data_IF_740328935344
#
_entry.id   IF_740328935344
#
_cell.length_a   1.000
_cell.length_b   1.000
_cell.length_c   1.000
_cell.angle_alpha   90.00
_cell.angle_beta   90.00
_cell.angle_gamma   90.00
#
_symmetry.space_group_name_H-M   'P 1'
#
loop_
_entity.id
_entity.type
_entity.pdbx_description
1 polymer ?
#
# COMPACT_ATOMS: atom_id res chain seq x y z
N UNK A 1 -6.24 8.89 -0.37
CA UNK A 1 -6.19 7.59 -0.47
C UNK A 1 -7.44 7.92 1.18
N UNK A 2 -8.69 7.43 0.76
CA UNK A 2 -9.63 7.72 1.96
C UNK A 2 -10.15 6.60 2.51
N UNK A 3 -10.32 6.15 4.15
CA UNK A 3 -10.94 5.40 4.80
C UNK A 3 -11.94 5.91 5.27
N UNK A 4 -13.50 5.23 5.45
CA UNK A 4 -14.35 5.67 6.25
C UNK A 4 -14.21 5.43 7.94
N UNK A 5 -14.42 6.32 8.55
CA UNK A 5 -14.31 6.62 9.81
C UNK A 5 -14.83 5.40 10.72
N UNK A 6 -13.96 4.40 11.14
CA UNK A 6 -14.22 2.99 12.25
C UNK A 6 -14.87 3.23 13.17
N UNK A 7 -16.43 3.37 12.96
CA UNK A 7 -16.91 3.49 14.07
C UNK A 7 -17.09 1.68 14.79
N UNK A 8 -16.40 1.72 16.09
CA UNK A 8 -16.30 0.04 16.61
C UNK A 8 -17.35 -0.61 16.31
N UNK A 9 -17.23 -1.73 15.91
CA UNK A 9 -18.11 -2.92 15.18
C UNK A 9 -19.16 -3.50 16.27
N UNK A 10 -19.15 -2.91 17.26
CA UNK A 10 -19.69 -4.01 18.14
C UNK A 10 -21.43 -3.32 17.93
N UNK A 11 -21.85 -2.23 17.77
CA UNK A 11 -23.03 -1.24 18.06
C UNK A 11 -24.39 -1.29 16.41
N UNK A 12 -23.51 -2.07 15.35
CA UNK A 12 -23.94 -2.00 14.09
C UNK A 12 -24.34 -3.04 13.54
N UNK A 13 -25.39 -3.33 13.57
CA UNK A 13 -26.08 -4.70 12.93
C UNK A 13 -25.25 -4.67 11.15
N UNK A 14 -24.15 -4.79 11.25
CA UNK A 14 -23.78 -4.56 9.66
C UNK A 14 -23.68 -3.64 9.11
N UNK A 15 -24.32 -2.55 9.44
CA UNK A 15 -24.82 -1.50 8.51
C UNK A 15 -24.43 0.32 8.71
N UNK A 16 -23.90 0.86 8.36
CA UNK A 16 -23.19 2.36 8.43
C UNK A 16 -24.44 3.13 7.71
N UNK A 17 -24.95 4.23 8.15
CA UNK A 17 -25.46 5.16 7.14
C UNK A 17 -24.93 6.27 7.57
N UNK A 18 -24.62 7.76 6.80
CA UNK A 18 -24.11 8.47 6.90
C UNK A 18 -24.52 9.52 5.54
N UNK A 19 -24.43 10.59 6.11
CA UNK A 19 -25.17 11.89 4.98
C UNK A 19 -23.41 12.75 4.94
N UNK A 20 -22.92 13.07 3.85
CA UNK A 20 -21.98 14.04 3.25
C UNK A 20 -22.28 15.07 2.41
N UNK A 21 -21.77 16.19 2.19
CA UNK A 21 -22.15 17.26 1.67
C UNK A 21 -21.40 17.39 0.43
N UNK A 22 -21.80 17.33 -0.91
CA UNK A 22 -21.19 16.91 -2.18
C UNK A 22 -21.62 18.23 -2.92
N UNK A 23 -20.55 19.19 -3.49
CA UNK A 23 -20.57 20.54 -4.02
C UNK A 23 -22.29 21.15 -3.40
N UNK A 24 -23.06 21.18 -2.13
CA UNK A 24 -23.83 21.52 -1.48
C UNK A 24 -24.91 21.20 -1.61
N UNK A 25 -25.02 19.59 -1.90
CA UNK A 25 -25.64 18.63 -1.80
C UNK A 25 -25.76 17.85 -1.10
N UNK A 26 -26.76 17.30 -0.20
CA UNK A 26 -26.54 15.96 0.51
C UNK A 26 -26.84 15.23 0.38
N UNK A 27 -25.72 14.12 0.18
CA UNK A 27 -26.14 12.69 0.01
C UNK A 27 -25.88 11.46 0.61
N UNK A 28 -26.82 10.83 1.10
CA UNK A 28 -26.94 9.82 2.30
C UNK A 28 -25.92 8.81 1.34
N UNK A 29 -25.61 8.07 2.60
CA UNK A 29 -24.73 6.88 1.60
C UNK A 29 -24.88 5.36 3.01
N UNK A 30 -25.19 4.49 2.66
CA UNK A 30 -25.37 3.55 3.24
C UNK A 30 -23.72 2.13 3.09
N UNK A 31 -23.19 1.80 3.94
CA UNK A 31 -21.77 0.74 4.13
C UNK A 31 -22.83 -0.08 4.60
N UNK A 32 -22.88 -1.64 4.08
CA UNK A 32 -23.50 -2.83 4.98
C UNK A 32 -22.10 -4.00 4.39
N UNK A 33 -22.10 -4.03 5.84
CA UNK A 33 -20.85 -5.48 5.73
C UNK A 33 -21.69 -7.02 4.95
N UNK A 34 -21.26 -7.67 4.16
CA UNK A 34 -21.71 -8.72 3.88
C UNK A 34 -20.79 -9.81 4.01
N UNK A 35 -20.66 -10.91 3.63
CA UNK A 35 -19.77 -12.38 3.73
C UNK A 35 -18.23 -11.98 4.24
N UNK A 36 -17.80 -12.67 5.33
CA UNK A 36 -16.48 -12.59 5.05
C UNK A 36 -15.57 -13.07 4.47
N UNK A 37 -14.37 -12.33 3.89
CA UNK A 37 -13.63 -12.81 3.26
C UNK A 37 -12.19 -13.04 3.13
N UNK A 38 -11.76 -13.87 4.44
CA UNK A 38 -10.35 -14.41 4.39
C UNK A 38 -10.51 -13.18 6.12
N UNK A 39 -9.42 -12.66 5.96
CA UNK A 39 -9.23 -11.42 7.55
C UNK A 39 -9.88 -10.29 7.05
N UNK A 40 -10.98 -10.17 5.82
CA UNK A 40 -11.83 -9.16 5.42
C UNK A 40 -12.94 -9.11 5.29
N UNK A 41 -13.93 -8.38 4.91
CA UNK A 41 -15.34 -8.40 4.84
C UNK A 41 -15.61 -7.85 3.31
N UNK A 42 -16.51 -8.35 2.08
CA UNK A 42 -17.17 -7.54 1.61
C UNK A 42 -18.14 -6.42 1.86
N UNK A 43 -18.13 -5.49 1.54
CA UNK A 43 -18.65 -4.23 1.95
C UNK A 43 -19.55 -3.80 0.84
N UNK A 44 -20.60 -3.76 0.96
CA UNK A 44 -22.20 -3.36 -0.31
C UNK A 44 -21.88 -1.39 0.15
N UNK A 45 -22.08 -0.66 -0.70
CA UNK A 45 -22.10 0.37 -0.74
C UNK A 45 -23.19 0.93 -1.68
N UNK A 46 -24.34 1.61 -0.90
CA UNK A 46 -25.39 2.09 -1.73
C UNK A 46 -25.56 3.72 -1.63
N UNK A 47 -25.64 4.52 -2.38
CA UNK A 47 -26.39 6.01 -1.64
C UNK A 47 -27.49 6.34 -2.71
N UNK A 48 -28.06 7.46 -2.34
CA UNK A 48 -29.39 8.28 -2.98
C UNK A 48 -29.65 9.35 -4.12
N UNK A 49 -28.32 9.06 -5.03
CA UNK A 49 -27.58 9.86 -5.42
C UNK A 49 -27.18 9.37 -7.01
N UNK A 50 -27.52 9.16 -8.01
CA UNK A 50 -27.38 8.27 -8.72
C UNK A 50 -25.77 9.34 -10.14
N UNK A 51 -25.96 10.42 -9.81
CA UNK A 51 -24.94 11.40 -10.34
C UNK A 51 -23.61 11.40 -9.94
N UNK A 52 -23.70 11.05 -8.61
CA UNK A 52 -22.25 10.80 -7.63
C UNK A 52 -21.69 9.22 -8.15
N UNK A 53 -21.04 9.92 -8.24
CA UNK A 53 -19.83 8.71 -8.12
C UNK A 53 -18.95 7.85 -7.09
N UNK A 54 -19.01 7.13 -6.75
CA UNK A 54 -18.30 6.17 -5.67
C UNK A 54 -16.57 6.59 -4.99
N UNK A 55 -16.20 6.93 -6.51
CA UNK A 55 -14.92 7.93 -6.01
C UNK A 55 -15.14 8.98 -5.43
N UNK A 56 -16.06 9.92 -6.05
CA UNK A 56 -16.38 11.61 -5.99
C UNK A 56 -17.31 11.38 -4.19
N UNK A 57 -17.96 10.13 -3.43
CA UNK A 57 -18.46 9.66 -2.42
C UNK A 57 -17.31 9.68 -1.55
N UNK A 58 -15.84 8.42 -1.83
CA UNK A 58 -14.74 8.08 -1.13
C UNK A 58 -14.49 9.77 -0.89
N UNK A 59 -14.26 10.65 -1.85
CA UNK A 59 -13.17 11.68 -1.61
C UNK A 59 -14.04 12.63 -0.63
N UNK A 60 -15.30 13.32 -0.24
CA UNK A 60 -16.02 13.65 0.37
C UNK A 60 -16.08 13.21 2.09
N UNK A 61 -16.57 11.85 2.26
CA UNK A 61 -16.44 11.23 2.97
C UNK A 61 -15.40 10.03 3.74
N UNK A 62 -14.85 10.37 2.81
CA UNK A 62 -13.81 9.55 3.55
C UNK A 62 -12.53 10.32 4.42
N UNK A 63 -12.05 9.82 5.58
CA UNK A 63 -10.92 9.87 5.90
C UNK A 63 -9.30 9.89 5.64
N UNK A 64 -8.53 10.50 5.82
CA UNK A 64 -6.74 9.73 5.33
C UNK A 64 -6.86 8.91 6.30
N UNK A 65 -6.53 7.87 6.32
CA UNK A 65 -5.78 6.45 7.22
C UNK A 65 -4.77 6.62 7.71
N UNK A 66 -4.37 7.17 8.93
CA UNK A 66 -3.11 7.31 9.69
C UNK A 66 -2.75 6.29 10.50
N UNK A 67 -1.64 6.00 10.83
CA UNK A 67 -1.04 4.84 11.70
C UNK A 67 -1.80 4.83 12.86
N UNK A 68 -2.33 3.38 13.51
CA UNK A 68 -3.05 3.57 14.41
C UNK A 68 -2.17 3.61 16.12
N UNK A 69 -0.72 3.35 16.03
CA UNK A 69 -0.08 3.88 17.31
C UNK A 69 0.35 5.63 17.23
N UNK A 70 -0.12 5.90 16.42
CA UNK A 70 -0.53 7.64 16.65
C UNK A 70 -1.27 8.34 17.95
N UNK A 71 -2.38 7.26 17.83
CA UNK A 71 -3.05 7.29 19.09
C UNK A 71 -3.66 8.93 19.28
N UNK A 72 -4.43 9.44 17.50
CA UNK A 72 -4.66 10.65 17.34
C UNK A 72 -6.00 10.55 16.14
N UNK A 73 -6.79 11.42 16.16
CA UNK A 73 -7.54 11.48 14.92
C UNK A 73 -6.72 12.38 13.94
N UNK A 74 -7.02 11.94 12.43
CA UNK A 74 -6.66 12.62 11.50
C UNK A 74 -6.80 14.12 11.40
N UNK A 75 -5.34 14.92 11.35
CA UNK A 75 -5.82 16.38 11.16
C UNK A 75 -5.63 16.71 9.36
N UNK A 76 -5.61 17.75 8.96
CA UNK A 76 -6.41 18.29 7.57
C UNK A 76 -4.89 18.17 7.26
N UNK A 77 -3.40 18.45 8.24
CA UNK A 77 -2.15 18.76 8.05
C UNK A 77 -1.40 17.40 7.69
N UNK A 78 -2.13 16.26 8.16
CA UNK A 78 -2.10 14.87 7.52
C UNK A 78 -2.18 14.56 6.09
N UNK A 79 -2.75 15.34 5.41
CA UNK A 79 -3.09 15.38 4.00
C UNK A 79 -2.17 15.75 3.12
N UNK A 80 -1.05 16.53 3.60
CA UNK A 80 0.21 17.21 2.89
C UNK A 80 1.06 15.88 3.91
N UNK A 81 1.76 16.23 4.53
CA UNK A 81 2.73 15.62 5.72
C UNK A 81 2.55 14.21 5.49
N UNK A 82 1.71 13.11 6.03
CA UNK A 82 1.42 11.84 5.60
C UNK A 82 1.43 11.14 4.22
N UNK A 83 2.51 12.40 3.50
CA UNK A 83 2.62 11.41 1.67
C UNK A 83 4.03 12.18 1.52
N UNK A 84 4.53 11.80 0.87
CA UNK A 84 6.24 11.37 0.38
C UNK A 84 6.23 12.72 -1.11
N UNK A 85 7.32 13.56 -0.87
CA UNK A 85 7.20 14.47 -1.58
C UNK A 85 7.26 13.98 -2.98
N UNK A 86 7.82 12.29 -3.68
CA UNK A 86 7.81 11.95 -4.98
C UNK A 86 6.56 11.19 -5.21
N UNK A 87 5.53 10.76 -4.36
CA UNK A 87 4.09 10.07 -4.69
C UNK A 87 3.76 10.57 -6.06
N UNK A 88 3.10 9.75 -6.61
CA UNK A 88 3.19 10.19 -8.34
C UNK A 88 1.43 9.73 -9.00
N UNK A 89 1.75 8.44 -8.28
CA UNK A 89 0.52 7.32 -8.34
C UNK A 89 -0.29 6.65 -7.40
N UNK A 90 -1.35 7.44 -7.68
CA UNK A 90 -2.58 7.40 -6.07
C UNK A 90 -3.05 5.59 -6.56
N UNK A 91 -3.20 4.78 -5.10
CA UNK A 91 -3.39 3.26 -5.37
C UNK A 91 -2.91 3.20 -3.76
N UNK A 92 -2.11 3.77 -2.74
CA UNK A 92 -1.63 3.11 -1.65
C UNK A 92 -3.04 3.50 -0.39
N UNK A 93 -2.73 3.01 0.58
CA UNK A 93 -3.40 3.23 1.56
C UNK A 93 -2.41 3.96 3.03
N UNK A 94 -1.86 3.28 2.78
CA UNK A 94 -0.40 3.63 3.79
C UNK A 94 0.50 4.72 2.50
N UNK A 95 1.57 5.60 3.50
CA UNK A 95 2.50 6.26 2.98
C UNK A 95 3.74 5.27 3.22
N UNK A 96 5.01 5.06 2.23
CA UNK A 96 5.75 4.53 2.87
C UNK A 96 6.59 5.42 3.77
N UNK A 97 6.75 5.23 5.36
CA UNK A 97 6.97 6.43 5.76
C UNK A 97 8.39 6.43 6.27
N UNK A 98 9.36 6.08 5.77
CA UNK A 98 10.57 5.93 5.65
C UNK A 98 11.07 7.23 4.26
N UNK A 99 9.97 7.30 4.17
CA UNK A 99 10.43 8.41 2.47
C UNK A 99 9.91 9.42 2.82
N UNK A 100 8.91 9.75 4.21
CA UNK A 100 8.53 11.10 4.70
C UNK A 100 9.80 11.95 5.10
N UNK A 101 11.31 11.21 5.16
CA UNK A 101 12.25 11.57 5.67
C UNK A 101 12.91 12.84 4.74
N UNK A 102 12.49 12.30 3.11
CA UNK A 102 13.06 13.20 1.72
C UNK A 102 12.13 14.47 1.80
N UNK A 103 12.90 15.36 1.48
CA UNK A 103 12.31 16.98 1.08
C UNK A 103 12.90 17.13 -0.34
N UNK A 104 12.46 18.04 -0.93
CA UNK A 104 13.02 18.87 -2.27
C UNK A 104 14.14 18.57 -2.07
N UNK A 105 14.89 19.40 -1.15
CA UNK A 105 16.23 19.86 -0.44
C UNK A 105 17.41 18.55 -0.44
N UNK A 106 16.52 17.38 0.11
CA UNK A 106 17.69 16.54 0.37
C UNK A 106 17.52 16.16 -1.17
N UNK A 107 16.29 15.94 -1.82
CA UNK A 107 16.49 15.07 -3.53
C UNK A 107 17.77 16.12 -4.09
N UNK A 108 17.28 17.33 -4.29
CA UNK A 108 19.06 18.05 -4.57
C UNK A 108 20.07 17.77 -4.51
N UNK A 109 20.44 17.91 -3.30
CA UNK A 109 21.82 17.34 -2.14
C UNK A 109 21.97 16.13 -3.37
N UNK A 110 21.27 15.03 -3.16
CA UNK A 110 21.42 13.81 -3.58
C UNK A 110 22.11 13.83 -5.63
N UNK A 111 21.49 14.26 -6.22
CA UNK A 111 21.83 15.30 -7.64
C UNK A 111 23.35 15.83 -7.52
N UNK A 112 23.01 17.00 -6.72
CA UNK A 112 24.62 17.31 -6.56
C UNK A 112 25.19 16.92 -6.44
N UNK A 113 25.35 15.66 -5.05
CA UNK A 113 26.48 14.92 -5.14
C UNK A 113 26.57 13.52 -6.45
N UNK A 114 25.99 14.01 -7.43
CA UNK A 114 25.92 12.72 -8.29
C UNK A 114 25.76 11.35 -7.82
N UNK A 115 24.44 10.90 -6.98
CA UNK A 115 23.99 9.74 -6.73
C UNK A 115 22.75 10.01 -7.04
N UNK A 116 22.48 8.99 -7.81
CA UNK A 116 21.66 8.49 -8.78
C UNK A 116 20.48 8.11 -7.85
N UNK A 117 18.91 8.20 -7.59
CA UNK A 117 18.03 7.80 -7.58
C UNK A 117 16.93 7.12 -8.15
N UNK A 118 16.92 5.77 -8.54
CA UNK A 118 15.81 5.08 -9.15
C UNK A 118 14.60 4.87 -8.50
N UNK A 119 13.30 4.65 -8.70
CA UNK A 119 12.05 4.76 -8.49
C UNK A 119 11.57 3.46 -8.89
N UNK A 120 11.10 2.84 -7.63
CA UNK A 120 9.65 1.97 -7.87
C UNK A 120 8.21 1.99 -7.72
N UNK A 121 7.34 1.48 -8.12
CA UNK A 121 5.57 1.73 -7.89
C UNK A 121 5.40 0.33 -6.82
N UNK A 122 4.85 1.25 -4.97
CA UNK A 122 4.29 0.04 -4.51
C UNK A 122 3.21 0.92 -3.72
N UNK A 123 2.17 -0.36 -4.15
CA UNK A 123 0.27 0.28 -3.53
C UNK A 123 0.35 -0.57 -2.36
N UNK A 124 0.63 -0.11 -1.09
CA UNK A 124 1.05 -0.32 0.39
C UNK A 124 -0.38 -0.24 0.48
N UNK A 125 -1.05 -1.52 0.80
CA UNK A 125 -2.17 -1.63 1.68
C UNK A 125 -2.69 -1.67 2.89
N UNK A 126 -3.79 -1.77 3.66
CA UNK A 126 -4.14 -1.31 5.13
C UNK A 126 -3.40 -2.46 5.93
N UNK A 127 -3.03 -3.45 5.31
CA UNK A 127 -2.49 -4.82 5.98
C UNK A 127 -1.19 -3.98 7.01
N UNK A 128 -0.55 -3.12 6.27
CA UNK A 128 0.80 -2.48 7.18
C UNK A 128 0.41 -2.01 8.25
N UNK A 129 -0.59 -1.50 8.43
CA UNK A 129 -1.41 -0.89 10.07
C UNK A 129 -1.46 -2.38 10.55
N UNK A 130 -1.33 -3.04 10.51
CA UNK A 130 -1.95 -4.26 11.52
C UNK A 130 -0.41 -4.94 12.45
N UNK A 131 -0.79 -4.22 13.73
CA UNK A 131 0.36 -5.17 14.49
C UNK A 131 0.63 -6.61 14.35
N UNK A 132 1.49 -7.06 14.55
CA UNK A 132 2.02 -8.09 14.86
C UNK A 132 1.21 -8.69 16.15
N UNK A 133 0.55 -9.82 16.24
CA UNK A 133 0.13 -10.34 17.17
C UNK A 133 0.59 -11.78 17.84
N UNK A 134 0.68 -12.46 16.42
CA UNK A 134 1.37 -13.70 16.97
C UNK A 134 2.98 -13.83 17.81
N UNK A 135 2.71 -15.00 18.69
CA UNK A 135 4.22 -15.28 19.83
C UNK A 135 5.31 -16.12 18.67
N UNK A 136 4.91 -16.41 17.53
CA UNK A 136 5.72 -16.45 16.21
C UNK A 136 6.35 -16.05 15.23
N UNK A 137 7.27 -16.36 14.72
CA UNK A 137 7.20 -15.82 13.23
C UNK A 137 6.48 -16.26 12.28
N UNK A 138 5.92 -18.15 12.29
CA UNK A 138 4.98 -18.86 11.89
C UNK A 138 3.55 -18.41 11.39
N UNK A 139 3.14 -17.68 12.76
CA UNK A 139 1.72 -17.06 12.91
C UNK A 139 2.21 -16.35 12.81
N UNK A 140 2.93 -15.35 12.08
CA UNK A 140 2.46 -13.94 11.34
C UNK A 140 2.19 -14.36 10.45
N UNK A 141 1.07 -13.87 9.70
CA UNK A 141 0.82 -13.99 8.48
C UNK A 141 0.99 -12.04 7.62
N UNK A 142 2.15 -12.75 6.95
CA UNK A 142 2.51 -11.44 5.91
C UNK A 142 1.81 -10.97 5.19
N UNK A 143 1.27 -9.16 4.53
CA UNK A 143 0.28 -9.10 3.92
C UNK A 143 0.76 -9.17 2.47
N UNK A 144 0.48 -9.23 1.12
CA UNK A 144 0.52 -8.83 -0.18
C UNK A 144 0.47 -8.25 -0.78
N UNK A 145 1.36 -7.33 -1.09
CA UNK A 145 1.43 -5.75 -1.58
C UNK A 145 1.64 -5.71 -3.46
N UNK A 146 1.34 -4.96 -4.22
CA UNK A 146 1.31 -4.77 -5.61
C UNK A 146 2.22 -3.98 -5.65
N UNK A 147 3.41 -4.75 -6.48
CA UNK A 147 4.65 -3.62 -6.75
C UNK A 147 4.79 -3.75 -8.21
N UNK A 148 5.14 -2.78 -9.01
CA UNK A 148 5.56 -2.13 -10.50
C UNK A 148 7.13 -1.77 -10.28
N UNK A 149 7.67 -2.59 -10.69
CA UNK A 149 9.09 -2.58 -11.30
C UNK A 149 9.50 -2.13 -12.83
N UNK A 150 10.22 -0.89 -13.12
CA UNK A 150 10.31 -1.19 -14.78
C UNK A 150 12.06 -1.92 -15.18
N UNK A 151 11.60 -2.66 -16.29
CA UNK A 151 12.70 -2.76 -16.75
C UNK A 151 14.32 -2.34 -16.56
N UNK A 152 14.09 -1.01 -16.46
CA UNK A 152 15.49 -0.15 -16.71
C UNK A 152 16.00 -0.03 -15.02
N UNK A 153 14.91 0.21 -13.94
CA UNK A 153 15.74 0.05 -12.99
C UNK A 153 16.34 -1.68 -12.58
N UNK A 154 15.51 -2.99 -13.26
CA UNK A 154 16.31 -4.01 -12.96
C UNK A 154 17.74 -3.87 -13.72
N UNK A 155 17.70 -3.48 -14.71
CA UNK A 155 18.68 -3.13 -15.96
C UNK A 155 19.94 -2.17 -14.84
N UNK A 156 19.45 -1.30 -14.79
CA UNK A 156 20.58 -0.32 -13.33
C UNK A 156 20.86 -0.98 -12.24
N UNK A 157 20.13 -2.05 -11.80
CA UNK A 157 20.26 -2.41 -10.46
C UNK A 157 21.76 -3.82 -11.14
N UNK A 158 21.48 -4.32 -11.82
CA UNK A 158 22.51 -5.57 -12.84
C UNK A 158 23.71 -4.50 -12.82
N UNK A 159 23.91 -3.38 -13.72
CA UNK A 159 24.97 -2.82 -14.09
C UNK A 159 25.81 -1.99 -12.84
N UNK A 160 25.20 -1.93 -11.83
CA UNK A 160 25.96 -1.23 -10.95
C UNK A 160 26.95 -1.57 -10.14
N UNK A 161 27.78 -0.74 -10.29
CA UNK A 161 29.13 -1.58 -9.14
C UNK A 161 29.07 -1.20 -7.33
N UNK A 162 27.88 0.03 -7.21
CA UNK A 162 27.72 0.79 -6.40
C UNK A 162 26.57 0.42 -5.76
N UNK A 163 27.13 0.43 -3.91
CA UNK A 163 26.16 -0.08 -2.92
C UNK A 163 24.57 0.52 -3.21
N UNK A 164 24.08 -0.17 -3.07
CA UNK A 164 21.94 0.10 -3.33
C UNK A 164 22.05 0.40 -2.18
N UNK A 165 21.20 1.73 -1.73
CA UNK A 165 20.13 2.13 -0.77
C UNK A 165 18.78 2.19 -0.70
N UNK A 166 18.01 0.52 -0.44
CA UNK A 166 16.61 0.84 -0.41
C UNK A 166 15.93 1.66 0.51
N UNK A 167 15.02 2.56 0.35
CA UNK A 167 14.25 3.13 0.94
C UNK A 167 13.22 2.31 1.38
N UNK A 168 13.03 2.01 2.79
CA UNK A 168 11.65 1.72 2.81
C UNK A 168 11.79 0.37 2.94
N UNK A 169 11.28 -0.58 4.40
CA UNK A 169 11.20 -1.79 4.27
C UNK A 169 10.69 -3.09 3.09
N UNK A 170 9.45 -2.26 2.57
CA UNK A 170 9.04 -2.04 1.15
C UNK A 170 9.41 -2.57 0.08
N UNK A 171 10.33 -1.97 0.05
CA UNK A 171 11.77 -1.49 -0.73
C UNK A 171 12.82 -2.45 -1.02
N UNK A 172 12.98 -2.84 0.02
CA UNK A 172 13.63 -3.96 0.48
C UNK A 172 12.90 -5.63 -0.25
N UNK A 173 12.04 -5.67 0.51
CA UNK A 173 11.14 -6.88 0.33
C UNK A 173 10.93 -6.80 -0.94
N UNK A 174 10.48 -5.85 -1.69
CA UNK A 174 10.61 -5.47 -3.26
C UNK A 174 11.51 -6.40 -4.03
N UNK A 175 13.16 -5.63 -3.78
CA UNK A 175 14.16 -5.85 -4.38
C UNK A 175 14.39 -7.09 -4.39
N UNK A 176 14.33 -8.05 -2.99
CA UNK A 176 14.50 -9.09 -2.78
C UNK A 176 13.34 -10.10 -3.37
N UNK A 177 12.28 -9.64 -3.87
CA UNK A 177 11.64 -10.88 -4.68
C UNK A 177 11.68 -10.85 -5.78
N UNK A 178 12.33 -9.63 -6.47
CA UNK A 178 12.46 -9.74 -7.83
C UNK A 178 13.28 -10.83 -8.10
N UNK A 179 14.15 -11.55 -7.42
CA UNK A 179 14.79 -12.75 -7.28
C UNK A 179 14.30 -13.91 -7.50
N UNK A 180 13.38 -14.28 -7.02
CA UNK A 180 12.36 -15.71 -7.04
C UNK A 180 11.13 -15.09 -7.85
N UNK A 181 10.78 -14.04 -8.34
CA UNK A 181 10.30 -13.64 -9.45
C UNK A 181 11.19 -13.59 -10.81
N UNK A 182 12.43 -13.55 -10.82
CA UNK A 182 13.03 -13.85 -11.73
C UNK A 182 13.05 -15.51 -12.38
N UNK A 183 13.36 -16.06 -11.30
CA UNK A 183 13.50 -18.00 -10.95
C UNK A 183 12.06 -18.20 -11.36
N UNK A 184 10.90 -17.86 -11.03
CA UNK A 184 10.29 -18.36 -11.64
C UNK A 184 8.84 -18.19 -13.00
N UNK A 185 10.05 -17.19 -13.87
CA UNK A 185 10.13 -16.68 -15.01
C UNK A 185 11.15 -17.53 -16.22
N UNK A 186 12.28 -17.69 -15.01
CA UNK A 186 13.00 -18.83 -15.98
C UNK A 186 12.76 -20.34 -15.96
N UNK A 187 11.88 -20.48 -14.49
CA UNK A 187 11.31 -21.84 -14.73
C UNK A 187 9.94 -21.82 -16.03
N UNK A 188 9.22 -20.75 -16.27
CA UNK A 188 7.91 -20.97 -17.00
C UNK A 188 8.22 -19.19 -17.31
N UNK A 189 8.06 -18.75 -18.73
CA UNK A 189 8.81 -17.62 -19.45
C UNK A 189 7.18 -16.91 -19.51
N UNK A 190 6.37 -17.78 -19.73
CA UNK A 190 4.44 -17.36 -20.38
C UNK A 190 3.27 -17.15 -18.84
N UNK A 191 4.52 -17.56 -17.15
CA UNK A 191 3.37 -16.72 -16.32
C UNK A 191 2.83 -15.60 -16.67
N UNK A 192 1.53 -15.04 -16.43
CA UNK A 192 1.10 -13.78 -16.56
C UNK A 192 1.35 -13.13 -15.13
N UNK A 193 1.67 -11.89 -15.67
CA UNK A 193 2.38 -10.69 -14.62
C UNK A 193 1.49 -10.44 -13.18
N UNK A 194 0.18 -11.02 -13.38
CA UNK A 194 -0.90 -11.09 -12.19
C UNK A 194 -0.74 -12.55 -11.53
N UNK A 195 -0.18 -13.44 -12.12
CA UNK A 195 0.00 -14.79 -11.54
C UNK A 195 1.44 -14.85 -10.63
N UNK A 196 2.45 -13.77 -11.03
CA UNK A 196 3.62 -13.78 -10.30
C UNK A 196 3.37 -13.09 -8.88
N UNK A 197 4.20 -14.24 -7.86
CA UNK A 197 3.41 -14.00 -5.99
C UNK A 197 4.48 -14.22 -5.73
N UNK A 198 5.21 -13.82 -4.85
CA UNK A 198 6.19 -14.46 -3.80
C UNK A 198 5.98 -14.62 -2.40
N UNK A 199 5.47 -15.63 -1.90
CA UNK A 199 4.66 -16.36 -0.76
C UNK A 199 5.88 -16.36 0.73
N UNK A 200 5.66 -15.79 1.47
CA UNK A 200 6.00 -15.05 2.61
C UNK A 200 7.72 -16.36 2.91
N UNK A 201 7.33 -17.87 3.00
CA UNK A 201 8.46 -18.81 3.38
C UNK A 201 9.11 -19.35 1.82
N UNK A 202 8.93 -19.00 0.28
CA UNK A 202 8.78 -19.16 -0.26
C UNK A 202 10.71 -19.07 -0.04
N UNK A 203 11.12 -18.31 0.47
CA UNK A 203 12.76 -17.59 0.32
C UNK A 203 13.55 -18.94 1.25
N UNK A 204 12.33 -19.87 2.09
CA UNK A 204 13.23 -20.69 3.21
C UNK A 204 12.75 -22.62 2.93
N UNK A 205 12.00 -22.45 1.89
CA UNK A 205 11.80 -23.70 1.28
C UNK A 205 12.55 -24.65 0.80
N UNK A 206 14.12 -24.43 1.63
CA UNK A 206 14.85 -25.56 0.53
C UNK A 206 15.05 -25.67 -1.16
N UNK A 207 14.21 -25.85 -1.64
CA UNK A 207 13.84 -25.88 -3.17
C UNK A 207 15.43 -25.64 -4.00
N UNK A 208 15.80 -24.60 -3.55
CA UNK A 208 16.71 -23.86 -4.46
C UNK A 208 17.77 -23.79 -3.85
N UNK A 209 19.32 -24.03 -4.04
CA UNK A 209 20.67 -23.41 -3.74
C UNK A 209 21.05 -22.03 -4.31
N UNK A 210 21.53 -21.44 -3.21
CA UNK A 210 22.06 -20.28 -3.66
C UNK A 210 23.05 -20.32 -4.23
N UNK A 211 23.76 -20.33 -5.50
CA UNK A 211 24.55 -20.36 -5.64
C UNK A 211 25.61 -18.95 -5.76
#
# INVERSE_FOLDING_TARGET
LHSFPTRRSSDLNGVLTQSVNIDGKTVNFCAERRLPHGNAHEVHFSWDDSDVTFATLLDHAGELPIPPYLNRETAESDKTTYQTVYSKIEGSVAAPTAGLHFTPEVLNKLKEKNIPTLELTLHVGAGTFKPVKSETLEGHEMHTEYISVSRNLIDELIRTDRRVIAVGTTSVRTLESLYYIGKMLEHDPNILPDSLSVGQWQPYDGSEEID
#
